data_IF_949915149528
#
_entry.id   IF_949915149528
#
_cell.length_a   1.000
_cell.length_b   1.000
_cell.length_c   1.000
_cell.angle_alpha   90.00
_cell.angle_beta   90.00
_cell.angle_gamma   90.00
#
_symmetry.space_group_name_H-M   'P 1'
#
loop_
_entity.id
_entity.type
_entity.pdbx_description
1 polymer ?
#
# COMPACT_ATOMS: atom_id res chain seq x y z
N UNK A 1 33.04 -11.86 -12.24
CA UNK A 1 31.87 -11.57 -12.12
C UNK A 1 31.48 -11.12 -10.41
N UNK A 2 31.77 -10.06 -10.02
CA UNK A 2 31.98 -9.79 -8.20
C UNK A 2 30.91 -8.52 -8.45
N UNK A 3 30.26 -8.67 -8.30
CA UNK A 3 29.13 -7.12 -7.89
C UNK A 3 27.69 -7.52 -8.01
N UNK A 4 27.33 -9.16 -6.97
CA UNK A 4 25.88 -9.38 -6.89
C UNK A 4 25.57 -9.24 -5.17
N UNK A 5 26.40 -8.69 -4.17
CA UNK A 5 26.46 -9.00 -3.02
C UNK A 5 25.77 -7.69 -2.19
N UNK A 6 24.97 -6.39 -2.69
CA UNK A 6 24.96 -5.01 -2.01
C UNK A 6 23.46 -5.19 -1.95
N UNK A 7 22.40 -5.97 -2.43
CA UNK A 7 20.76 -5.43 -2.58
C UNK A 7 20.25 -6.22 -1.32
N UNK A 8 20.71 -7.54 -0.94
CA UNK A 8 20.08 -8.46 0.36
C UNK A 8 20.16 -8.36 1.51
N UNK A 9 21.00 -6.92 1.98
CA UNK A 9 21.54 -6.93 3.28
C UNK A 9 20.66 -5.54 3.72
N UNK A 10 19.81 -4.78 2.93
CA UNK A 10 19.26 -3.74 3.67
C UNK A 10 17.43 -4.31 4.13
N UNK A 11 16.96 -5.71 3.80
CA UNK A 11 15.43 -6.00 4.04
C UNK A 11 15.53 -6.78 5.08
N UNK A 12 16.84 -7.02 5.81
CA UNK A 12 16.21 -7.71 7.11
C UNK A 12 16.61 -7.18 8.33
N UNK A 13 16.92 -5.79 8.36
CA UNK A 13 17.61 -5.22 9.16
C UNK A 13 16.16 -4.48 9.97
N UNK A 14 15.08 -4.34 9.22
CA UNK A 14 13.68 -4.18 9.44
C UNK A 14 13.27 -4.96 10.42
N UNK A 15 13.35 -6.20 10.93
CA UNK A 15 12.77 -7.28 11.71
C UNK A 15 13.24 -6.69 13.03
N UNK A 16 12.02 -5.83 13.89
CA UNK A 16 12.27 -6.55 15.30
C UNK A 16 12.84 -5.08 16.03
N UNK A 17 12.55 -3.79 15.52
CA UNK A 17 12.66 -2.80 16.50
C UNK A 17 10.76 -2.86 16.51
N UNK A 18 10.63 -3.69 18.44
CA UNK A 18 9.97 -3.38 18.77
C UNK A 18 9.43 -2.01 19.22
N UNK A 19 8.76 -1.11 18.24
CA UNK A 19 8.37 0.44 18.68
C UNK A 19 7.08 0.01 19.69
N UNK A 20 7.73 0.49 21.01
CA UNK A 20 6.79 0.43 22.07
C UNK A 20 5.98 2.01 21.39
N UNK A 21 4.77 1.81 21.41
CA UNK A 21 3.63 2.71 21.58
C UNK A 21 4.04 3.81 22.46
N UNK A 22 5.08 4.28 23.74
CA UNK A 22 5.16 4.70 24.40
C UNK A 22 6.23 5.14 23.79
N UNK A 23 6.30 6.37 23.61
CA UNK A 23 7.36 7.61 23.31
C UNK A 23 7.55 7.41 21.37
N UNK A 24 6.51 7.26 21.11
CA UNK A 24 6.25 7.81 19.46
C UNK A 24 5.78 9.01 19.07
N UNK A 25 5.36 9.95 20.02
CA UNK A 25 5.34 11.23 20.10
C UNK A 25 6.47 12.23 20.27
N UNK A 26 6.08 12.89 18.68
CA UNK A 26 7.05 13.59 18.35
C UNK A 26 7.74 13.23 17.18
N UNK A 27 7.99 11.72 17.04
CA UNK A 27 8.71 10.83 16.25
C UNK A 27 7.94 10.98 15.01
N UNK A 28 8.91 10.79 13.98
CA UNK A 28 8.35 10.81 12.43
C UNK A 28 8.92 9.35 11.94
N UNK A 29 8.02 8.77 10.94
CA UNK A 29 8.35 7.07 10.33
C UNK A 29 7.97 7.17 8.86
N UNK A 30 9.16 6.78 8.27
CA UNK A 30 8.91 6.30 6.68
C UNK A 30 8.42 4.87 6.71
N UNK A 31 7.67 4.16 6.03
CA UNK A 31 8.04 2.69 6.08
C UNK A 31 7.16 2.76 4.65
N UNK A 32 7.90 2.06 3.56
CA UNK A 32 7.99 1.44 2.35
C UNK A 32 7.07 0.36 2.43
N UNK A 33 6.08 -0.09 1.21
CA UNK A 33 4.82 -1.01 1.42
C UNK A 33 4.43 -1.49 0.48
N UNK A 34 4.09 -2.84 0.26
CA UNK A 34 3.76 -3.57 -0.88
C UNK A 34 2.74 -4.25 -1.05
N UNK A 35 1.62 -4.47 -1.66
CA UNK A 35 0.66 -5.32 -1.36
C UNK A 35 -0.21 -5.58 -2.74
N UNK A 36 -1.72 -6.23 -2.40
CA UNK A 36 -2.65 -6.41 -3.45
C UNK A 36 -3.52 -5.64 -3.61
N UNK A 37 -4.22 -4.97 -4.87
CA UNK A 37 -5.03 -3.81 -5.19
C UNK A 37 -6.73 -4.75 -5.39
N UNK A 38 -7.51 -4.65 -5.12
CA UNK A 38 -8.39 -4.86 -5.35
C UNK A 38 -9.03 -3.69 -5.99
N UNK A 39 -9.87 -4.13 -7.55
CA UNK A 39 -10.93 -3.24 -7.67
C UNK A 39 -12.37 -3.08 -7.07
N UNK A 40 -12.71 -2.04 -7.16
CA UNK A 40 -14.31 -1.84 -6.36
C UNK A 40 -14.74 -0.86 -7.63
N UNK A 41 -16.65 -0.90 -7.25
CA UNK A 41 -17.20 -0.14 -8.39
C UNK A 41 -17.12 -0.57 -9.74
N UNK A 42 -16.93 0.55 -10.43
CA UNK A 42 -17.02 0.55 -11.99
C UNK A 42 -15.25 0.30 -12.61
N UNK A 43 -14.44 0.11 -11.37
CA UNK A 43 -13.67 -0.60 -11.98
C UNK A 43 -13.35 -2.14 -12.35
N UNK A 44 -14.00 -2.68 -11.12
CA UNK A 44 -14.88 -3.99 -10.74
C UNK A 44 -15.45 -4.85 -11.50
N UNK A 45 -16.38 -3.94 -12.64
CA UNK A 45 -17.38 -4.04 -13.15
C UNK A 45 -17.68 -5.24 -14.20
N UNK A 46 -18.21 -5.86 -14.35
CA UNK A 46 -18.72 -7.31 -15.61
C UNK A 46 -19.81 -7.03 -16.11
N UNK A 47 -20.54 -6.13 -16.36
CA UNK A 47 -21.28 -5.74 -17.13
C UNK A 47 -21.02 -4.84 -18.69
N UNK A 48 -20.83 -5.63 -19.52
CA UNK A 48 -20.39 -4.91 -20.95
C UNK A 48 -21.29 -3.55 -21.11
N UNK A 49 -22.29 -3.73 -20.75
CA UNK A 49 -23.31 -2.47 -21.25
C UNK A 49 -22.98 -1.13 -20.40
N UNK A 50 -22.19 -1.36 -19.57
CA UNK A 50 -21.98 -0.26 -18.62
C UNK A 50 -21.33 0.60 -19.60
N UNK A 51 -21.33 1.96 -19.53
CA UNK A 51 -20.25 2.44 -20.35
C UNK A 51 -19.19 3.22 -19.49
N UNK A 52 -19.20 3.38 -18.16
CA UNK A 52 -18.70 3.65 -17.07
C UNK A 52 -17.23 3.01 -16.64
N UNK A 53 -17.86 1.11 -17.31
CA UNK A 53 -17.15 0.48 -16.57
C UNK A 53 -15.80 0.35 -17.19
N UNK A 54 -14.85 -0.09 -16.45
CA UNK A 54 -13.20 0.23 -16.90
C UNK A 54 -12.36 -1.31 -16.65
N UNK A 55 -13.24 -2.41 -16.18
CA UNK A 55 -12.90 -4.04 -16.06
C UNK A 55 -11.68 -4.49 -15.74
N UNK A 56 -11.32 -4.19 -14.86
CA UNK A 56 -9.68 -4.04 -13.89
C UNK A 56 -10.40 -5.77 -13.12
N UNK A 57 -8.94 -6.60 -12.98
CA UNK A 57 -8.46 -7.67 -12.59
C UNK A 57 -7.59 -7.11 -11.14
N UNK A 58 -7.82 -7.53 -10.11
CA UNK A 58 -6.92 -7.53 -8.82
C UNK A 58 -5.07 -7.26 -9.65
N UNK A 59 -4.34 -6.60 -8.30
CA UNK A 59 -3.31 -5.97 -8.91
C UNK A 59 -2.69 -6.06 -7.85
N UNK A 60 -1.11 -5.09 -8.10
CA UNK A 60 -0.66 -5.25 -7.39
C UNK A 60 0.03 -3.77 -6.80
N UNK A 61 0.02 -3.00 -5.77
CA UNK A 61 0.44 -2.24 -5.44
C UNK A 61 1.92 -1.76 -4.68
N UNK A 62 2.64 -0.32 -4.97
CA UNK A 62 3.22 -0.55 -4.31
C UNK A 62 3.65 0.75 -3.60
N UNK A 63 4.15 1.48 -2.16
CA UNK A 63 4.15 3.32 -2.17
C UNK A 63 5.15 3.43 -0.80
N UNK A 64 4.92 4.43 -0.23
CA UNK A 64 5.62 4.69 0.73
C UNK A 64 4.32 5.55 1.50
N UNK A 65 4.45 5.68 2.43
CA UNK A 65 3.63 6.31 3.83
C UNK A 65 4.88 6.94 4.68
N UNK A 66 4.19 8.05 5.00
CA UNK A 66 4.96 8.87 5.94
C UNK A 66 4.16 9.55 7.09
N UNK A 67 4.48 9.61 8.52
CA UNK A 67 3.73 9.15 9.47
C UNK A 67 4.65 9.81 10.50
N UNK A 68 3.80 11.50 11.10
CA UNK A 68 4.14 11.80 12.33
C UNK A 68 3.24 11.61 13.59
N UNK A 69 3.53 11.19 14.78
CA UNK A 69 2.93 11.21 15.81
C UNK A 69 2.62 12.19 16.13
N UNK A 70 2.01 12.88 16.70
CA UNK A 70 1.46 13.87 18.13
C UNK A 70 0.62 13.71 19.12
N UNK A 71 0.35 12.40 19.36
CA UNK A 71 0.09 11.92 21.17
C UNK A 71 1.01 10.32 21.21
N UNK A 72 0.92 9.67 22.31
CA UNK A 72 1.21 8.74 22.21
C UNK A 72 0.49 7.42 21.30
N UNK A 73 0.92 6.76 20.46
CA UNK A 73 0.23 5.68 19.67
C UNK A 73 -0.58 6.29 18.48
N UNK A 74 -0.51 7.58 18.68
CA UNK A 74 -1.58 8.34 17.55
C UNK A 74 -1.26 9.28 16.26
N UNK A 75 -0.90 9.18 14.76
CA UNK A 75 0.05 9.88 13.97
C UNK A 75 -1.28 10.22 12.74
N UNK A 76 -0.67 10.87 12.17
CA UNK A 76 -1.15 11.44 10.94
C UNK A 76 -0.51 11.30 9.83
N UNK A 77 -0.58 10.59 8.60
CA UNK A 77 0.35 10.69 7.65
C UNK A 77 -0.27 10.66 6.30
N UNK A 78 1.25 11.00 5.49
CA UNK A 78 0.48 10.62 3.61
C UNK A 78 0.79 9.40 3.43
N UNK A 79 0.35 8.73 2.61
CA UNK A 79 0.69 7.85 1.11
C UNK A 79 0.40 7.88 0.37
N UNK A 80 1.96 7.87 -0.44
CA UNK A 80 1.90 7.57 -2.26
C UNK A 80 1.78 6.51 -2.57
N UNK A 81 1.19 5.91 -3.34
CA UNK A 81 0.90 4.43 -3.77
C UNK A 81 1.05 4.52 -5.49
N UNK A 82 1.33 3.89 -5.96
CA UNK A 82 1.37 3.48 -7.52
C UNK A 82 0.97 1.57 -7.47
N UNK A 83 -0.30 1.62 -8.15
CA UNK A 83 -0.70 -0.01 -8.49
C UNK A 83 -1.44 -0.08 -10.09
N UNK A 84 -1.07 -0.76 -9.99
CA UNK A 84 -0.95 -1.89 -11.54
C UNK A 84 -2.09 -2.90 -11.90
N UNK A 85 -2.71 -2.39 -12.15
CA UNK A 85 -4.24 -3.14 -12.41
C UNK A 85 -4.26 -3.79 -14.11
N UNK A 86 -4.42 -5.28 -13.66
CA UNK A 86 -4.82 -6.05 -15.24
C UNK A 86 -5.90 -5.80 -15.84
N UNK A 87 -6.09 -5.86 -17.24
CA UNK A 87 -7.63 -5.75 -17.80
C UNK A 87 -8.07 -7.32 -17.13
N UNK A 88 -9.70 -7.26 -17.50
CA UNK A 88 -10.29 -8.47 -17.25
C UNK A 88 -10.19 -9.23 -18.41
N UNK A 89 -10.59 -10.65 -18.53
CA UNK A 89 -10.63 -11.17 -19.85
C UNK A 89 -12.31 -11.16 -20.46
N UNK A 90 -12.18 -10.09 -21.28
CA UNK A 90 -13.62 -10.12 -21.67
C UNK A 90 -13.45 -10.59 -22.90
N UNK A 91 -14.64 -10.66 -23.58
CA UNK A 91 -14.54 -10.38 -25.26
C UNK A 91 -14.37 -9.28 -25.81
N UNK A 92 -13.55 -9.19 -26.92
CA UNK A 92 -13.42 -7.67 -27.58
C UNK A 92 -12.56 -7.15 -26.89
N UNK A 93 -12.18 -7.09 -25.63
CA UNK A 93 -10.66 -6.36 -24.71
C UNK A 93 -9.35 -7.32 -24.93
N UNK A 94 -8.16 -6.49 -25.18
CA UNK A 94 -7.38 -7.25 -24.92
C UNK A 94 -6.68 -7.00 -23.50
N UNK A 95 -6.52 -8.28 -23.70
CA UNK A 95 -5.74 -9.07 -22.06
C UNK A 95 -4.85 -8.69 -21.76
N UNK A 96 -3.99 -7.50 -22.43
CA UNK A 96 -2.56 -7.11 -22.07
C UNK A 96 -2.25 -5.88 -21.44
N UNK A 97 -3.71 -4.91 -21.64
CA UNK A 97 -4.31 -4.08 -21.02
C UNK A 97 -3.79 -3.54 -19.70
N UNK A 98 -3.47 -2.76 -19.42
CA UNK A 98 -2.94 -2.54 -17.43
C UNK A 98 -3.04 -1.05 -17.85
N UNK A 99 -4.20 -0.92 -16.24
CA UNK A 99 -4.54 0.50 -15.80
C UNK A 99 -3.38 0.64 -14.31
N UNK A 100 -2.55 2.04 -14.72
CA UNK A 100 -1.40 2.46 -13.96
C UNK A 100 -2.27 3.79 -13.04
N UNK A 101 -2.30 3.38 -11.53
CA UNK A 101 -2.90 4.19 -10.71
C UNK A 101 -1.49 5.04 -10.57
N UNK A 102 -1.78 6.34 -9.68
CA UNK A 102 -0.93 7.25 -8.66
C UNK A 102 -1.68 7.73 -7.45
N UNK A 103 -2.05 7.38 -6.29
CA UNK A 103 -3.22 7.79 -5.42
C UNK A 103 -2.06 8.57 -4.31
N UNK A 104 -2.77 9.59 -3.92
CA UNK A 104 -1.98 10.77 -2.53
C UNK A 104 -3.29 10.36 -1.78
N UNK A 105 -3.11 9.81 -0.54
CA UNK A 105 -4.04 10.07 0.62
C UNK A 105 -3.53 10.51 2.04
N UNK A 106 -4.41 11.02 2.60
CA UNK A 106 -4.29 11.16 4.15
C UNK A 106 -4.58 10.38 4.94
N UNK A 107 -4.52 9.85 5.76
CA UNK A 107 -4.30 8.79 6.81
C UNK A 107 -4.21 9.15 8.11
N UNK A 108 -5.12 8.55 9.14
CA UNK A 108 -4.83 8.40 10.33
C UNK A 108 -3.93 6.92 11.14
N UNK A 109 -3.35 6.84 11.57
CA UNK A 109 -2.98 6.00 12.75
C UNK A 109 -2.93 6.10 13.67
N UNK A 110 -3.34 4.60 14.62
CA UNK A 110 -3.29 4.25 15.64
C UNK A 110 -2.45 2.84 15.94
N UNK A 111 -1.48 2.82 17.22
CA UNK A 111 -0.40 1.49 17.27
C UNK A 111 -1.09 1.66 18.81
N UNK A 112 -1.75 0.17 18.86
CA UNK A 112 -2.18 -0.58 20.20
C UNK A 112 -1.15 -1.95 20.86
N UNK A 113 -0.65 -1.80 21.87
CA UNK A 113 -0.26 -2.75 22.58
C UNK A 113 -1.41 -3.54 23.26
N UNK A 114 -0.40 -5.06 22.96
CA UNK A 114 -1.62 -6.23 22.67
C UNK A 114 -1.21 -6.30 24.35
N UNK A 115 -0.57 -5.74 25.20
CA UNK A 115 -0.54 -6.40 26.68
C UNK A 115 -1.36 -5.03 27.61
N UNK A 116 -1.75 -4.18 26.81
CA UNK A 116 -2.92 -3.45 27.47
C UNK A 116 -4.51 -3.58 27.30
N UNK A 117 -4.94 -4.82 26.56
CA UNK A 117 -6.22 -5.33 26.76
C UNK A 117 -6.36 -6.53 27.47
N UNK A 118 -6.14 -6.68 28.84
CA UNK A 118 -5.90 -7.67 29.73
C UNK A 118 -6.28 -6.96 30.88
#
# INVERSE_FOLDING_TARGET
MKKVAGFAVILILAGFLTLYGDGLEGLFNISPFGGFAFPIGDMADGDLQNPRAIYRKSGYEFGISTEGFFEPGIGVGLNFRYAVFDSKELEGFSPDDKLQTINIGVHMKSVFFLESIV
#
